data_IF_820437429625
#
_entry.id   IF_820437429625
#
_cell.length_a   1.000
_cell.length_b   1.000
_cell.length_c   1.000
_cell.angle_alpha   90.00
_cell.angle_beta   90.00
_cell.angle_gamma   90.00
#
_symmetry.space_group_name_H-M   'P 1'
#
loop_
_entity.id
_entity.type
_entity.pdbx_description
1 polymer ?
#
# COMPACT_ATOMS: atom_id res chain seq x y z
N UNK A 1 -22.44 -7.88 2.39
CA UNK A 1 -21.57 -6.64 2.10
C UNK A 1 -20.55 -6.51 3.08
N UNK A 2 -19.09 -6.58 2.70
CA UNK A 2 -18.47 -6.30 3.98
C UNK A 2 -17.98 -5.32 4.70
N UNK A 3 -17.96 -5.88 5.83
CA UNK A 3 -17.65 -4.17 6.56
C UNK A 3 -16.18 -3.54 6.49
N UNK A 4 -15.92 -2.04 6.71
CA UNK A 4 -14.29 -1.97 6.47
C UNK A 4 -13.05 -2.53 7.53
N UNK A 5 -13.83 -3.45 8.71
CA UNK A 5 -13.05 -4.05 9.72
C UNK A 5 -12.94 -5.11 8.87
N UNK A 6 -14.10 -5.84 8.25
CA UNK A 6 -13.80 -6.95 7.48
C UNK A 6 -12.95 -7.15 6.53
N UNK A 7 -13.05 -5.79 5.94
CA UNK A 7 -11.95 -5.79 4.50
C UNK A 7 -10.92 -5.33 5.01
N UNK A 8 -10.60 -5.05 6.14
CA UNK A 8 -9.43 -4.78 6.63
C UNK A 8 -8.34 -6.05 7.24
N UNK A 9 -9.41 -6.97 7.72
CA UNK A 9 -9.00 -7.85 8.53
C UNK A 9 -8.78 -9.47 7.09
N UNK A 10 -9.57 -8.87 5.77
CA UNK A 10 -9.21 -9.96 4.97
C UNK A 10 -7.47 -9.97 4.87
N UNK A 11 -7.88 -8.59 4.06
CA UNK A 11 -6.16 -7.69 3.48
C UNK A 11 -4.59 -8.24 4.48
N UNK A 12 -4.81 -8.32 5.63
CA UNK A 12 -4.05 -8.12 7.05
C UNK A 12 -3.56 -10.10 7.10
N UNK A 13 -4.83 -10.97 6.30
CA UNK A 13 -4.32 -12.36 6.51
C UNK A 13 -3.81 -12.83 5.27
N UNK A 14 -3.81 -11.85 4.34
CA UNK A 14 -2.53 -12.73 3.29
C UNK A 14 -1.61 -12.33 3.15
N UNK A 15 -0.65 -13.18 2.62
CA UNK A 15 0.86 -12.82 2.39
C UNK A 15 1.61 -11.45 2.12
N UNK A 16 0.75 -11.27 0.56
CA UNK A 16 0.99 -9.65 -0.06
C UNK A 16 0.10 -8.62 -0.58
N UNK A 17 0.14 -7.94 -0.38
CA UNK A 17 -1.20 -6.85 -1.29
C UNK A 17 -0.49 -6.06 -2.77
N UNK A 18 -1.64 -6.38 -4.09
CA UNK A 18 -1.10 -6.39 -4.76
C UNK A 18 -1.50 -4.80 -5.40
N UNK A 19 -0.89 -4.13 -5.55
CA UNK A 19 -0.74 -2.47 -5.73
C UNK A 19 -0.63 -2.15 -7.37
N UNK A 20 -1.49 -0.95 -7.92
CA UNK A 20 -1.44 -0.88 -8.79
C UNK A 20 -0.98 0.70 -8.95
N UNK A 21 -0.29 1.53 -10.29
CA UNK A 21 -0.01 2.82 -10.71
C UNK A 21 -0.08 2.56 -12.09
N UNK A 22 0.02 4.21 -12.46
CA UNK A 22 0.25 4.56 -13.82
C UNK A 22 1.31 5.22 -14.10
N UNK A 23 1.79 4.51 -14.88
CA UNK A 23 2.94 4.99 -16.18
C UNK A 23 2.74 6.78 -16.89
N UNK A 24 3.56 7.17 -17.25
CA UNK A 24 3.52 8.04 -18.11
C UNK A 24 2.72 8.02 -18.91
N UNK A 25 3.21 6.55 -19.72
CA UNK A 25 2.19 6.76 -21.25
C UNK A 25 0.87 5.96 -20.41
N UNK A 26 0.54 5.97 -19.64
CA UNK A 26 -1.29 5.94 -19.01
C UNK A 26 -1.39 4.12 -18.91
N UNK A 27 -0.42 3.60 -18.88
CA UNK A 27 -0.59 1.83 -18.50
C UNK A 27 -0.14 1.84 -17.43
N UNK A 28 -0.92 0.86 -16.61
CA UNK A 28 -1.32 0.67 -15.34
C UNK A 28 -0.17 -0.52 -14.99
N UNK A 29 0.66 -0.72 -13.89
CA UNK A 29 1.66 -1.18 -13.65
C UNK A 29 1.11 -1.93 -12.00
N UNK A 30 1.72 -2.79 -11.76
CA UNK A 30 1.29 -3.77 -11.10
C UNK A 30 2.47 -4.05 -10.26
N UNK A 31 2.38 -4.54 -8.72
CA UNK A 31 3.37 -4.68 -8.32
C UNK A 31 3.02 -5.72 -6.59
N UNK A 32 3.37 -6.56 -6.20
CA UNK A 32 3.39 -6.93 -4.92
C UNK A 32 4.23 -6.61 -3.98
N UNK A 33 3.50 -6.11 -2.97
CA UNK A 33 4.09 -5.48 -1.87
C UNK A 33 4.00 -5.97 -0.66
N UNK A 34 4.24 -6.19 0.28
CA UNK A 34 4.16 -6.17 1.63
C UNK A 34 3.56 -5.84 2.43
N UNK A 35 2.26 -6.11 2.96
CA UNK A 35 0.92 -5.93 3.70
C UNK A 35 1.14 -4.26 4.28
N UNK A 36 0.09 -3.57 4.31
CA UNK A 36 0.18 -2.46 4.82
C UNK A 36 0.39 -2.62 6.08
N UNK A 37 0.60 -1.52 7.33
CA UNK A 37 1.47 -1.87 8.62
C UNK A 37 0.68 -0.79 9.21
N UNK A 38 -0.47 -0.24 9.17
CA UNK A 38 -1.48 0.35 9.66
C UNK A 38 -2.86 0.35 8.53
N UNK A 39 -4.02 0.29 9.08
CA UNK A 39 -5.00 0.61 8.33
C UNK A 39 -5.89 1.39 9.03
N UNK A 40 -6.57 2.37 8.69
CA UNK A 40 -7.46 3.66 9.68
C UNK A 40 -8.23 3.74 8.92
N UNK A 41 -9.48 2.90 8.67
CA UNK A 41 -10.60 3.31 8.12
C UNK A 41 -10.90 2.65 6.62
N UNK A 42 -10.50 4.18 5.96
CA UNK A 42 -10.53 3.88 4.56
C UNK A 42 -8.81 4.47 4.05
N UNK A 43 -8.31 4.44 4.97
CA UNK A 43 -6.76 4.53 4.31
C UNK A 43 -5.93 3.73 4.89
N UNK A 44 -4.43 3.61 3.87
CA UNK A 44 -3.88 2.27 4.41
C UNK A 44 -2.92 2.51 4.20
N UNK A 45 -1.90 2.28 5.24
CA UNK A 45 -0.10 2.77 5.71
C UNK A 45 0.15 1.55 4.64
N UNK A 46 1.38 2.17 3.52
CA UNK A 46 2.60 1.01 3.30
C UNK A 46 4.00 1.33 3.62
N UNK A 47 4.75 0.72 3.86
CA UNK A 47 6.56 1.55 4.06
C UNK A 47 7.29 1.09 2.57
N UNK A 48 7.71 1.63 1.65
CA UNK A 48 8.50 1.78 0.50
C UNK A 48 9.53 2.93 0.74
N UNK A 49 10.31 2.73 -0.56
CA UNK A 49 11.17 3.62 -0.75
C UNK A 49 10.82 4.90 -1.72
N UNK A 50 11.59 5.93 -1.49
CA UNK A 50 11.50 6.88 -2.54
C UNK A 50 12.08 6.42 -4.18
N UNK A 51 13.09 5.58 -4.11
CA UNK A 51 13.84 5.76 -5.32
C UNK A 51 12.97 4.87 -6.40
N UNK A 52 11.68 3.82 -5.68
CA UNK A 52 10.96 2.84 -6.66
C UNK A 52 10.25 3.75 -7.30
N UNK A 53 10.51 2.97 -8.70
CA UNK A 53 9.32 3.21 -9.81
C UNK A 53 7.90 3.64 -10.00
N UNK A 54 7.53 3.11 -8.73
CA UNK A 54 6.35 3.21 -8.57
C UNK A 54 5.83 4.81 -7.34
N UNK A 55 6.75 4.93 -6.49
CA UNK A 55 6.79 5.63 -5.79
C UNK A 55 6.95 7.02 -6.65
N UNK A 56 7.25 7.18 -7.75
CA UNK A 56 7.94 8.63 -8.80
C UNK A 56 6.63 8.41 -9.68
N UNK A 57 5.72 7.45 -9.92
CA UNK A 57 4.79 6.86 -10.55
C UNK A 57 3.46 8.23 -10.02
N UNK A 58 3.35 7.45 -8.52
CA UNK A 58 2.60 7.81 -8.28
C UNK A 58 2.28 9.56 -7.13
N UNK A 59 3.74 10.35 -7.63
CA UNK A 59 3.89 11.24 -7.63
C UNK A 59 3.34 12.57 -8.54
N UNK A 60 3.59 11.90 -9.85
CA UNK A 60 2.68 12.19 -10.87
C UNK A 60 1.02 11.86 -11.12
N UNK A 61 0.59 10.70 -10.79
CA UNK A 61 -0.56 10.12 -11.02
C UNK A 61 -0.63 9.46 -9.63
N UNK A 62 -1.70 10.15 -8.78
CA UNK A 62 -2.02 9.44 -7.43
C UNK A 62 -3.25 8.48 -7.91
N UNK A 63 -3.71 8.17 -8.83
CA UNK A 63 -4.61 7.16 -9.32
C UNK A 63 -4.00 5.57 -8.97
N UNK A 64 -4.48 5.17 -7.76
CA UNK A 64 -3.99 3.91 -7.37
C UNK A 64 -5.31 2.51 -7.40
N UNK A 65 -4.98 1.39 -7.05
CA UNK A 65 -5.83 0.18 -6.59
C UNK A 65 -5.07 -0.86 -5.95
N UNK A 66 -5.76 -1.36 -5.19
CA UNK A 66 -4.88 -2.42 -3.95
C UNK A 66 -6.02 -3.62 -5.07
N UNK A 67 -5.35 -5.07 -4.94
CA UNK A 67 -5.87 -6.10 -4.81
C UNK A 67 -5.55 -7.06 -3.52
N UNK A 68 -6.50 -7.43 -3.20
CA UNK A 68 -6.13 -8.99 -2.19
C UNK A 68 -7.22 -10.18 -2.60
N UNK A 69 -6.50 -11.19 -2.23
CA UNK A 69 -6.51 -12.50 -2.70
C UNK A 69 -6.33 -13.95 -2.26
N UNK A 70 -7.82 -14.68 -2.07
CA UNK A 70 -7.32 -15.57 -1.15
C UNK A 70 -7.78 -17.21 -1.58
N UNK A 71 -7.30 -17.63 -1.94
CA UNK A 71 -7.34 -18.94 -2.85
C UNK A 71 -8.11 -20.06 -2.00
N UNK A 72 -9.17 -20.46 -1.67
CA UNK A 72 -9.63 -21.21 -0.43
C UNK A 72 -9.77 -22.77 -1.51
N UNK A 73 -9.93 -23.70 -0.47
CA UNK A 73 -10.62 -24.93 -1.12
C UNK A 73 -11.63 -24.86 -2.29
N UNK A 74 -12.39 -24.41 -2.01
CA UNK A 74 -13.73 -24.38 -2.57
C UNK A 74 -13.94 -22.87 -3.23
N UNK A 75 -13.70 -22.24 -2.45
CA UNK A 75 -14.01 -20.77 -3.11
C UNK A 75 -12.92 -19.73 -3.72
N UNK A 76 -12.80 -19.22 -4.48
CA UNK A 76 -11.80 -17.80 -4.67
C UNK A 76 -12.37 -16.90 -3.98
N UNK A 77 -12.16 -15.94 -3.22
CA UNK A 77 -12.19 -14.66 -2.57
C UNK A 77 -11.21 -13.33 -2.77
N UNK A 78 -11.84 -12.39 -3.35
CA UNK A 78 -10.48 -11.14 -3.83
C UNK A 78 -11.50 -10.09 -3.49
N UNK A 79 -10.93 -8.85 -3.29
CA UNK A 79 -11.17 -7.30 -2.78
C UNK A 79 -10.26 -6.58 -3.36
N UNK A 80 -11.12 -5.88 -4.61
CA UNK A 80 -10.07 -4.71 -5.22
C UNK A 80 -10.60 -2.96 -4.71
N UNK A 81 -10.05 -2.92 -4.16
CA UNK A 81 -9.88 -1.55 -3.88
C UNK A 81 -9.47 -0.33 -4.84
N UNK A 82 -10.03 0.89 -4.83
CA UNK A 82 -9.60 2.45 -5.78
C UNK A 82 -9.56 3.37 -5.14
N UNK A 83 -8.53 4.20 -5.40
CA UNK A 83 -8.33 5.50 -5.03
C UNK A 83 -7.61 6.10 -5.29
N UNK A 84 -6.98 6.73 -4.62
CA UNK A 84 -5.27 7.47 -4.65
C UNK A 84 -4.48 7.27 -3.57
N UNK A 85 -3.27 7.59 -3.77
CA UNK A 85 -1.79 7.26 -3.48
C UNK A 85 -1.44 8.67 -3.14
N UNK A 86 -0.93 8.53 -1.76
CA UNK A 86 -0.04 9.89 -1.40
C UNK A 86 1.27 9.54 -1.19
N UNK A 87 2.13 10.15 -1.60
CA UNK A 87 4.05 9.85 -0.56
C UNK A 87 4.03 10.69 0.35
N UNK A 88 3.83 10.39 1.78
CA UNK A 88 3.96 11.17 2.88
C UNK A 88 5.59 10.79 3.29
N UNK A 89 6.40 12.21 3.62
CA UNK A 89 7.40 11.94 3.98
C UNK A 89 8.12 12.52 5.37
N UNK A 90 7.10 13.16 6.03
CA UNK A 90 6.86 13.73 7.41
C UNK A 90 7.46 13.00 7.99
N UNK A 91 7.94 12.74 9.38
CA UNK A 91 8.97 12.91 9.95
C UNK A 91 7.83 11.91 10.86
N UNK A 92 6.65 12.49 11.45
CA UNK A 92 5.89 11.82 12.45
C UNK A 92 5.24 10.83 12.02
N UNK A 93 4.82 10.93 10.47
CA UNK A 93 4.27 9.24 10.00
C UNK A 93 5.25 8.48 9.69
N UNK A 94 6.32 9.14 9.40
CA UNK A 94 7.62 7.48 9.29
C UNK A 94 7.74 7.29 10.53
N UNK A 95 8.04 7.85 11.89
CA UNK A 95 8.14 7.11 12.97
C UNK A 95 7.13 6.30 13.55
N UNK A 96 5.61 6.57 13.06
CA UNK A 96 4.45 5.94 13.28
C UNK A 96 4.48 4.09 12.77
N UNK A 97 5.24 4.89 11.41
CA UNK A 97 4.94 3.30 10.60
C UNK A 97 6.14 2.75 10.57
N UNK A 98 7.56 3.18 10.87
CA UNK A 98 8.37 2.30 11.38
C UNK A 98 8.67 1.51 11.96
N UNK A 99 9.56 0.17 11.91
CA UNK A 99 9.67 -0.98 12.63
C UNK A 99 10.97 -1.33 12.74
N UNK A 100 11.55 -2.23 13.65
CA UNK A 100 12.96 -2.25 14.14
C UNK A 100 13.70 -2.78 12.85
N UNK A 101 13.27 -3.86 12.56
CA UNK A 101 13.79 -4.72 11.03
C UNK A 101 14.24 -3.54 9.86
N UNK A 102 13.35 -2.40 10.05
CA UNK A 102 13.64 -1.59 8.48
C UNK A 102 14.94 -1.33 8.69
N UNK A 103 15.82 -1.11 9.33
CA UNK A 103 17.66 -0.67 9.80
C UNK A 103 18.60 -1.60 8.07
N UNK A 104 17.70 -2.76 8.43
CA UNK A 104 18.44 -3.72 7.13
C UNK A 104 18.31 -2.70 6.15
N UNK A 105 17.42 -2.15 5.53
CA UNK A 105 17.18 -1.85 4.18
C UNK A 105 17.86 0.00 4.28
N UNK A 106 17.42 0.71 5.14
CA UNK A 106 17.42 1.88 5.62
C UNK A 106 18.35 2.47 6.65
N UNK A 107 20.35 2.45 6.06
CA UNK A 107 21.08 2.91 6.79
C UNK A 107 20.93 4.26 7.66
N UNK A 108 20.00 5.20 7.42
CA UNK A 108 19.78 6.62 7.99
C UNK A 108 18.76 6.00 9.08
N UNK A 109 18.10 5.25 9.25
CA UNK A 109 16.93 4.22 9.90
C UNK A 109 16.13 5.06 9.50
N UNK A 110 14.70 5.60 10.50
CA UNK A 110 13.83 6.49 10.16
C UNK A 110 13.97 7.77 9.24
N UNK A 111 14.72 8.48 9.41
CA UNK A 111 15.21 9.81 8.67
C UNK A 111 15.92 9.78 7.64
N UNK A 112 15.88 8.27 7.50
CA UNK A 112 16.66 8.11 6.01
C UNK A 112 15.76 8.42 4.38
N UNK A 113 16.30 9.70 4.03
CA UNK A 113 15.74 10.04 2.58
C UNK A 113 14.57 9.09 1.83
N UNK A 114 15.61 7.95 1.93
CA UNK A 114 14.82 6.90 0.52
C UNK A 114 13.50 6.32 1.08
N UNK A 115 13.54 6.43 3.21
CA UNK A 115 12.22 5.91 3.49
C UNK A 115 10.91 6.56 3.51
N UNK A 116 9.78 6.20 2.54
CA UNK A 116 8.79 6.97 3.03
C UNK A 116 7.67 6.04 3.35
N UNK A 117 6.68 6.45 2.90
CA UNK A 117 5.10 5.95 3.88
C UNK A 117 4.28 6.24 2.23
N UNK A 118 3.49 5.14 1.74
CA UNK A 118 2.62 5.06 1.03
C UNK A 118 1.38 5.58 1.44
N UNK A 119 0.24 6.37 1.63
CA UNK A 119 -0.94 6.27 2.29
C UNK A 119 -2.27 5.98 0.70
N UNK A 120 -2.62 5.02 0.91
CA UNK A 120 -3.87 4.92 0.48
C UNK A 120 -5.12 5.16 0.46
N UNK A 121 -5.75 5.82 -0.20
CA UNK A 121 -7.14 6.33 0.55
C UNK A 121 -8.46 5.80 -0.28
N UNK A 122 -9.09 4.68 -0.38
CA UNK A 122 -10.15 3.94 -1.08
C UNK A 122 -11.03 4.72 -0.75
N UNK A 123 -11.54 4.59 -2.23
CA UNK A 123 -12.72 5.75 -3.07
C UNK A 123 -14.03 4.44 -2.57
N UNK A 124 -13.53 3.11 -3.81
CA UNK A 124 -14.33 2.05 -3.57
C UNK A 124 -14.05 1.00 -3.85
N UNK A 125 -15.06 -0.31 -3.70
CA UNK A 125 -14.08 -1.67 -3.21
C UNK A 125 -15.43 -2.31 -4.21
N UNK A 126 -14.72 -3.18 -4.46
CA UNK A 126 -15.39 -4.78 -4.83
C UNK A 126 -14.85 -5.83 -4.34
N UNK A 127 -16.39 -6.53 -4.05
CA UNK A 127 -15.49 -8.32 -3.57
C UNK A 127 -15.91 -9.05 -4.63
#
# INVERSE_FOLDING_TARGET
MKTKEQIAEFILKQEAAFIASVDEQGYPNMKAMLLPRKIDGNNFYFSTNTSSMRTQQYLKNPKASIYSYHKGRIKYEGIMLVGTMEVLQDQEIKQEIWRAGDTMYYKEGVSDPDYCVLKFTAVKGRY
#
